data_IF_444432890469
#
_entry.id   IF_444432890469
#
_cell.length_a   1.000
_cell.length_b   1.000
_cell.length_c   1.000
_cell.angle_alpha   90.00
_cell.angle_beta   90.00
_cell.angle_gamma   90.00
#
_symmetry.space_group_name_H-M   'P 1'
#
loop_
_entity.id
_entity.type
_entity.pdbx_description
1 polymer ?
#
# COMPACT_ATOMS: atom_id res chain seq x y z
N UNK A 1 6.45 19.92 -2.49
CA UNK A 1 5.40 19.60 -3.37
C UNK A 1 5.43 18.43 -2.90
N UNK A 2 3.97 17.21 -3.13
CA UNK A 2 3.55 16.51 -2.55
C UNK A 2 4.38 15.39 -3.53
N UNK A 3 4.89 13.98 -2.83
CA UNK A 3 5.34 13.32 -3.52
C UNK A 3 4.54 11.70 -3.77
N UNK A 4 4.07 11.87 -4.69
CA UNK A 4 2.88 10.61 -4.64
C UNK A 4 3.13 9.30 -5.42
N UNK A 5 2.38 8.38 -4.81
CA UNK A 5 2.45 6.70 -5.06
C UNK A 5 1.55 6.29 -5.40
N UNK A 6 1.46 5.46 -6.44
CA UNK A 6 -0.31 4.94 -7.21
C UNK A 6 -0.13 3.94 -6.72
N UNK A 7 -1.09 3.50 -5.93
CA UNK A 7 -1.16 2.08 -5.21
C UNK A 7 -2.21 1.00 -5.92
N UNK A 8 -1.70 0.15 -7.08
CA UNK A 8 -2.65 -0.99 -7.60
C UNK A 8 -2.03 -1.77 -7.44
N UNK A 9 -3.28 -3.15 -7.68
CA UNK A 9 -3.06 -4.36 -7.47
C UNK A 9 -4.78 -4.64 -6.97
N UNK A 10 -4.44 -6.06 -5.93
CA UNK A 10 -5.45 -6.58 -5.40
C UNK A 10 -5.60 -6.47 -4.02
N UNK A 11 -6.81 -7.31 -3.42
CA UNK A 11 -6.85 -6.77 -1.78
C UNK A 11 -5.77 -7.08 -0.46
N UNK A 12 -4.33 -7.33 -1.04
CA UNK A 12 -3.72 -7.19 -0.66
C UNK A 12 -2.83 -6.43 -0.43
N UNK A 13 -3.02 -5.35 -1.84
CA UNK A 13 -2.57 -3.91 -2.05
C UNK A 13 -3.59 -2.94 -1.66
N UNK A 14 -4.64 -3.14 -1.39
CA UNK A 14 -6.11 -2.23 -0.86
C UNK A 14 -5.74 -2.30 0.42
N UNK A 15 -5.46 -3.65 1.13
CA UNK A 15 -4.97 -3.52 2.43
C UNK A 15 -6.44 -4.39 3.14
N UNK A 16 -6.28 -5.60 3.96
CA UNK A 16 -7.20 -6.48 4.70
C UNK A 16 -6.94 -6.51 6.33
N UNK A 17 -5.39 -6.29 6.51
CA UNK A 17 -5.28 -6.44 8.20
C UNK A 17 -6.39 -6.12 8.39
N UNK A 18 -6.36 -6.60 9.87
CA UNK A 18 -7.49 -6.06 10.88
C UNK A 18 -6.96 -4.73 11.77
N UNK A 19 -7.93 -3.74 11.42
CA UNK A 19 -7.45 -2.25 12.06
C UNK A 19 -7.17 -2.54 13.58
N UNK A 20 -7.96 -2.97 14.46
CA UNK A 20 -7.56 -3.16 15.59
C UNK A 20 -6.19 -3.75 16.58
N UNK A 21 -5.67 -4.48 15.86
CA UNK A 21 -4.54 -5.06 15.46
C UNK A 21 -3.16 -4.25 15.47
N UNK A 22 -2.98 -3.45 14.77
CA UNK A 22 -2.23 -2.38 15.02
C UNK A 22 -1.98 -0.94 15.40
N UNK A 23 -1.17 0.23 15.82
CA UNK A 23 -1.52 1.34 16.07
C UNK A 23 -1.76 2.11 14.50
N UNK A 24 -2.82 3.05 14.88
CA UNK A 24 -3.26 3.62 13.71
C UNK A 24 -1.80 4.85 13.14
N UNK A 25 -1.44 4.89 12.17
CA UNK A 25 -0.74 5.76 11.86
C UNK A 25 -1.11 7.36 11.50
N UNK A 26 -0.52 8.09 11.79
CA UNK A 26 -1.51 9.61 12.42
C UNK A 26 -0.09 10.39 11.93
N UNK A 27 -0.14 11.18 10.74
CA UNK A 27 1.06 12.10 10.16
C UNK A 27 0.78 12.73 9.37
N UNK A 28 0.81 14.15 9.91
CA UNK A 28 -0.27 15.37 8.62
C UNK A 28 0.71 15.47 7.84
N UNK A 29 2.12 14.83 7.54
CA UNK A 29 2.35 14.81 6.41
C UNK A 29 2.38 13.48 5.40
N UNK A 30 1.04 12.89 5.84
CA UNK A 30 0.90 11.67 4.92
C UNK A 30 -0.36 11.67 4.51
N UNK A 31 -0.26 11.98 3.16
CA UNK A 31 -1.46 12.18 2.40
C UNK A 31 -2.50 11.13 1.68
N UNK A 32 -3.91 10.97 1.76
CA UNK A 32 -4.50 10.24 0.38
C UNK A 32 -5.11 10.61 -0.25
N UNK A 33 -5.07 10.82 -1.59
CA UNK A 33 -6.43 11.24 -2.57
C UNK A 33 -7.61 10.61 -1.97
N UNK A 34 -8.68 11.59 -1.60
CA UNK A 34 -10.20 10.87 -1.53
C UNK A 34 -10.88 11.71 -2.02
N UNK A 35 -11.77 11.37 -2.71
CA UNK A 35 -13.14 12.26 -3.08
C UNK A 35 -12.33 13.43 -3.95
N UNK A 36 -11.52 12.99 -4.33
CA UNK A 36 -10.70 14.19 -5.47
C UNK A 36 -10.27 15.54 -4.89
N UNK A 37 -9.34 15.03 -3.63
CA UNK A 37 -8.98 16.10 -2.42
C UNK A 37 -8.05 14.97 -1.85
N UNK A 38 -6.82 15.65 -1.87
CA UNK A 38 -5.70 15.54 -0.89
C UNK A 38 -6.08 15.65 0.71
N UNK A 39 -5.57 14.33 1.46
CA UNK A 39 -6.81 14.28 3.12
C UNK A 39 -5.49 14.17 4.11
N UNK A 40 -5.77 14.27 5.00
CA UNK A 40 -4.31 13.86 5.87
C UNK A 40 -4.89 12.04 5.75
N UNK A 41 -4.23 10.88 5.35
CA UNK A 41 -3.85 9.71 5.65
C UNK A 41 -5.15 9.17 6.98
N UNK A 42 -5.93 8.18 6.89
CA UNK A 42 -6.55 7.25 7.13
C UNK A 42 -6.81 6.13 6.86
N UNK A 43 -6.40 4.91 7.87
CA UNK A 43 -6.53 3.95 7.60
C UNK A 43 -8.34 3.18 7.56
N UNK A 44 -8.91 2.40 6.47
CA UNK A 44 -8.47 2.20 5.24
C UNK A 44 -7.87 2.95 4.70
N UNK A 45 -6.92 2.91 3.93
CA UNK A 45 -6.55 3.86 3.09
C UNK A 45 -6.91 4.00 1.46
N UNK A 46 -7.47 2.07 1.06
CA UNK A 46 -7.69 2.04 -0.15
C UNK A 46 -8.99 1.98 0.01
N UNK A 47 -10.32 2.20 -0.33
CA UNK A 47 -11.75 1.79 0.04
C UNK A 47 -12.62 0.88 -0.84
N UNK A 48 -12.49 -0.27 -1.21
CA UNK A 48 -12.40 -0.72 -2.53
C UNK A 48 -14.05 -1.76 -1.89
N UNK A 49 -13.88 -2.09 -0.20
CA UNK A 49 -15.08 -2.98 0.09
C UNK A 49 -15.55 -2.97 1.50
N UNK A 50 -16.01 -3.20 1.66
CA UNK A 50 -16.35 -3.09 3.07
C UNK A 50 -15.26 -3.55 4.18
N UNK A 51 -14.81 -4.46 4.14
CA UNK A 51 -13.65 -5.31 4.90
C UNK A 51 -12.42 -4.77 4.22
N UNK A 52 -12.14 -3.35 3.88
CA UNK A 52 -10.92 -3.11 3.93
C UNK A 52 -10.44 -2.74 5.31
N UNK A 53 -8.85 -2.70 5.40
CA UNK A 53 -8.13 -2.53 6.49
C UNK A 53 -7.05 -2.18 6.39
N UNK A 54 -6.22 -2.22 7.21
CA UNK A 54 -4.59 -2.30 7.18
C UNK A 54 -3.49 -2.73 5.78
N UNK A 55 -3.22 -1.89 5.33
CA UNK A 55 -2.66 -1.72 4.02
C UNK A 55 -0.98 -1.39 4.16
N UNK A 56 0.11 -1.94 3.73
CA UNK A 56 1.33 -2.21 3.38
C UNK A 56 1.66 -0.55 3.36
N UNK A 57 1.03 0.06 2.13
CA UNK A 57 1.29 1.81 2.36
C UNK A 57 1.37 2.53 3.60
N UNK A 58 0.84 2.15 4.48
CA UNK A 58 0.83 2.69 5.68
C UNK A 58 2.07 3.57 6.16
N UNK A 59 3.16 1.91 6.50
CA UNK A 59 4.22 1.83 7.15
C UNK A 59 5.16 2.37 5.82
N UNK A 60 4.85 1.87 4.67
CA UNK A 60 5.79 2.25 3.30
C UNK A 60 5.32 3.96 3.63
N UNK A 61 4.64 4.88 3.74
CA UNK A 61 4.73 6.16 4.11
C UNK A 61 5.40 6.64 4.88
N UNK A 62 5.48 5.86 6.77
CA UNK A 62 5.96 6.37 7.55
C UNK A 62 7.12 6.66 7.61
N UNK A 63 7.81 5.20 7.01
CA UNK A 63 9.05 4.96 6.74
C UNK A 63 9.71 6.74 5.78
N UNK A 64 9.11 6.88 5.04
CA UNK A 64 9.23 7.73 4.04
C UNK A 64 9.63 8.87 4.42
N UNK A 65 8.63 9.05 5.46
CA UNK A 65 8.51 10.64 6.65
C UNK A 65 9.69 10.62 7.32
N UNK A 66 10.22 9.16 7.77
CA UNK A 66 11.04 9.52 8.80
C UNK A 66 12.28 9.81 8.02
N UNK A 67 12.75 9.47 6.76
CA UNK A 67 13.78 10.03 5.83
C UNK A 67 13.87 10.97 5.14
N UNK A 68 12.84 11.98 4.96
CA UNK A 68 12.68 12.96 4.61
C UNK A 68 11.44 13.82 5.39
N UNK A 69 12.44 15.23 6.43
CA UNK A 69 11.80 15.32 7.38
C UNK A 69 10.53 16.27 6.78
N UNK A 70 11.25 17.14 5.45
CA UNK A 70 10.60 17.96 4.69
C UNK A 70 9.00 17.72 4.13
N UNK A 71 9.51 16.83 3.60
CA UNK A 71 8.31 16.09 2.44
C UNK A 71 6.95 15.77 2.92
N UNK A 72 6.12 16.20 1.33
CA UNK A 72 4.70 15.43 1.88
C UNK A 72 4.77 14.25 1.27
N UNK A 73 4.44 13.54 1.31
CA UNK A 73 3.53 12.30 0.25
C UNK A 73 2.44 11.93 0.31
N UNK A 74 1.97 11.51 -0.54
CA UNK A 74 0.65 11.26 -1.14
C UNK A 74 0.34 10.30 -1.51
N UNK A 75 -0.37 9.32 -1.34
CA UNK A 75 -1.22 8.10 -1.87
C UNK A 75 -1.89 8.00 -2.84
N UNK A 76 -2.33 7.62 -3.73
CA UNK A 76 -3.42 7.44 -5.13
C UNK A 76 -3.79 6.06 -4.56
N UNK A 77 -4.92 5.69 -4.21
CA UNK A 77 -5.28 4.64 -3.60
C UNK A 77 -6.43 3.77 -5.01
N UNK A 78 -6.03 2.98 -5.67
CA UNK A 78 -6.42 2.25 -6.78
C UNK A 78 -6.90 0.60 -7.09
N UNK A 79 -6.34 0.08 -5.93
CA UNK A 79 -6.28 -1.32 -5.84
C UNK A 79 -7.83 -1.37 -5.79
N UNK A 80 -8.10 -2.72 -5.92
CA UNK A 80 -9.31 -3.75 -6.65
C UNK A 80 -9.40 -5.06 -5.74
N UNK A 81 -10.07 -5.21 -4.68
CA UNK A 81 -9.72 -6.86 -4.53
C UNK A 81 -10.58 -7.71 -5.64
N UNK A 82 -10.00 -9.19 -5.49
CA UNK A 82 -10.39 -9.59 -6.05
C UNK A 82 -10.16 -9.60 -7.91
N UNK A 83 -9.05 -8.73 -8.23
CA UNK A 83 -8.67 -8.35 -9.37
C UNK A 83 -7.85 -9.63 -10.20
N UNK A 84 -8.12 -10.11 -11.54
CA UNK A 84 -6.74 -10.46 -12.07
C UNK A 84 -6.24 -9.74 -12.84
N UNK A 85 -5.15 -10.02 -13.63
CA UNK A 85 -4.45 -9.20 -14.17
C UNK A 85 -4.88 -9.07 -15.59
N UNK A 86 -5.98 -9.63 -15.91
CA UNK A 86 -6.48 -9.39 -17.13
C UNK A 86 -7.83 -7.67 -17.09
N UNK A 87 -8.06 -7.85 -15.84
CA UNK A 87 -9.14 -6.75 -15.59
C UNK A 87 -7.97 -5.61 -15.10
N UNK A 88 -6.66 -5.81 -15.15
CA UNK A 88 -5.46 -4.62 -15.38
C UNK A 88 -5.11 -4.23 -16.40
N UNK A 89 -5.63 -4.83 -17.60
CA UNK A 89 -6.03 -4.35 -18.96
C UNK A 89 -5.27 -3.19 -19.75
N UNK A 90 -4.91 -2.79 -20.78
CA UNK A 90 -5.08 -1.41 -20.85
C UNK A 90 -5.91 -0.47 -21.03
N UNK A 91 -7.11 -1.58 -22.00
CA UNK A 91 -8.52 -0.90 -22.05
C UNK A 91 -9.36 -1.38 -21.25
N UNK A 92 -9.24 -1.90 -19.85
CA UNK A 92 -9.86 -2.18 -18.74
C UNK A 92 -9.94 -1.09 -17.64
N UNK A 93 -11.51 -0.89 -16.90
CA UNK A 93 -11.80 -0.33 -16.50
C UNK A 93 -11.00 -0.03 -15.03
N UNK A 94 -10.20 -1.04 -14.63
CA UNK A 94 -9.50 -0.69 -13.24
C UNK A 94 -7.88 0.07 -14.16
N UNK A 95 -7.01 -0.18 -15.00
CA UNK A 95 -6.40 0.42 -15.94
C UNK A 95 -6.82 1.66 -15.92
N UNK A 96 -8.00 2.42 -16.58
CA UNK A 96 -8.23 3.66 -16.75
C UNK A 96 -8.40 4.42 -15.58
N UNK A 97 -9.35 3.64 -14.52
CA UNK A 97 -9.87 4.37 -13.27
C UNK A 97 -7.89 4.85 -13.07
N UNK A 98 -7.42 3.95 -12.45
CA UNK A 98 -6.01 4.11 -11.81
C UNK A 98 -5.21 5.80 -12.73
N UNK A 99 -4.83 5.73 -14.23
CA UNK A 99 -4.59 6.57 -15.26
C UNK A 99 -4.99 7.96 -15.02
N UNK A 100 -7.01 7.62 -14.55
CA UNK A 100 -7.71 8.80 -14.43
C UNK A 100 -6.69 9.77 -13.01
N UNK A 101 -7.03 8.70 -11.64
CA UNK A 101 -6.70 9.16 -10.98
C UNK A 101 -5.16 9.81 -10.56
N UNK A 102 -4.35 9.17 -11.57
CA UNK A 102 -2.86 9.68 -11.70
C UNK A 102 -2.92 10.90 -11.86
N UNK A 103 -3.23 11.05 -13.11
CA UNK A 103 -3.36 12.73 -13.93
C UNK A 103 -4.02 13.53 -13.44
N UNK A 104 -4.98 13.70 -12.80
CA UNK A 104 -5.38 13.96 -11.60
C UNK A 104 -5.12 14.95 -10.09
N UNK A 105 -4.49 13.24 -9.89
CA UNK A 105 -3.39 13.82 -8.59
C UNK A 105 -1.90 14.35 -9.21
N UNK A 106 -1.77 14.92 -10.36
CA UNK A 106 -0.48 15.12 -10.99
C UNK A 106 -1.16 16.83 -11.20
N UNK A 107 -1.64 17.01 -10.74
CA UNK A 107 -1.87 18.60 -11.33
C UNK A 107 -1.75 19.26 -9.88
N UNK A 108 -1.48 18.10 -8.63
CA UNK A 108 -0.58 19.35 -7.87
C UNK A 108 0.63 18.25 -6.68
N UNK A 109 0.66 17.32 -7.53
CA UNK A 109 2.03 16.68 -6.93
C UNK A 109 2.71 15.77 -8.05
N UNK A 110 4.01 15.38 -7.73
CA UNK A 110 5.04 14.91 -8.47
C UNK A 110 4.95 13.64 -7.92
N UNK A 111 4.32 12.57 -9.33
CA UNK A 111 4.25 11.12 -9.28
C UNK A 111 5.81 10.64 -9.16
N UNK A 112 6.26 9.76 -7.65
CA UNK A 112 7.63 9.42 -7.52
C UNK A 112 7.69 8.13 -7.94
N UNK A 113 6.48 7.14 -7.67
CA UNK A 113 6.71 6.04 -7.88
C UNK A 113 5.06 4.86 -7.98
N UNK A 114 5.00 3.51 -8.09
CA UNK A 114 4.09 3.03 -8.49
C UNK A 114 4.28 1.40 -7.53
N UNK A 115 3.30 1.25 -6.86
CA UNK A 115 3.57 0.17 -5.54
C UNK A 115 2.38 -0.77 -6.75
N UNK A 116 2.82 -2.30 -6.59
CA UNK A 116 1.62 -3.02 -6.95
C UNK A 116 1.72 -4.57 -6.15
N UNK A 117 0.51 -4.70 -5.88
CA UNK A 117 0.36 -6.09 -5.26
C UNK A 117 -0.74 -7.16 -5.92
N UNK A 118 -0.18 -7.87 -6.78
CA UNK A 118 -1.28 -8.86 -7.48
C UNK A 118 -1.06 -10.08 -7.92
N UNK A 119 -1.53 -11.27 -7.92
CA UNK A 119 -1.31 -12.33 -8.46
C UNK A 119 -1.87 -13.79 -7.77
N UNK A 120 -2.63 -13.09 -6.55
CA UNK A 120 -3.38 -14.31 -5.94
C UNK A 120 -4.40 -15.10 -6.84
N UNK A 121 -5.12 -14.10 -7.80
CA UNK A 121 -6.35 -14.49 -8.16
C UNK A 121 -6.04 -15.14 -9.69
N UNK A 122 -4.65 -15.10 -9.66
CA UNK A 122 -4.23 -15.52 -11.26
C UNK A 122 -3.06 -16.65 -10.51
N UNK A 123 -2.88 -17.16 -9.12
CA UNK A 123 -1.84 -18.54 -8.92
C UNK A 123 -2.41 -19.79 -8.60
N UNK A 124 -3.51 -19.64 -10.31
CA UNK A 124 -4.36 -21.11 -10.37
C UNK A 124 -4.25 -21.56 -12.09
N UNK A 125 -4.53 -22.58 -12.34
CA UNK A 125 -4.92 -22.91 -14.09
C UNK A 125 -4.02 -22.26 -14.84
N UNK A 126 -2.48 -22.14 -14.71
CA UNK A 126 -1.57 -21.96 -15.38
C UNK A 126 -1.45 -20.72 -15.55
N UNK A 127 -2.52 -19.84 -15.00
CA UNK A 127 -2.32 -18.07 -15.14
C UNK A 127 -1.03 -17.79 -15.36
N UNK A 128 -0.24 -18.01 -14.60
CA UNK A 128 1.19 -16.99 -14.34
C UNK A 128 2.15 -17.65 -15.43
N UNK A 129 1.35 -18.26 -16.43
CA UNK A 129 2.40 -18.68 -17.59
C UNK A 129 2.34 -17.51 -18.75
N UNK A 130 1.35 -16.53 -18.95
CA UNK A 130 0.93 -15.54 -19.42
C UNK A 130 1.04 -14.21 -19.01
N UNK A 131 1.37 -14.10 -17.35
CA UNK A 131 1.50 -12.93 -16.42
C UNK A 131 2.39 -12.31 -16.87
N UNK A 132 3.94 -12.31 -17.26
CA UNK A 132 4.73 -11.68 -17.56
C UNK A 132 4.68 -10.68 -18.57
N UNK A 133 3.82 -11.30 -19.35
CA UNK A 133 3.62 -10.28 -20.69
C UNK A 133 2.41 -9.79 -20.36
N UNK A 134 1.42 -9.87 -19.89
CA UNK A 134 0.12 -9.12 -19.54
C UNK A 134 0.54 -8.07 -18.71
N UNK A 135 1.50 -8.19 -17.64
CA UNK A 135 2.23 -7.12 -16.48
C UNK A 135 3.19 -5.78 -17.34
N UNK A 136 3.82 -6.63 -18.85
CA UNK A 136 4.70 -5.82 -19.34
C UNK A 136 3.65 -4.61 -20.05
N UNK A 137 2.93 -5.51 -20.70
CA UNK A 137 1.98 -4.70 -21.23
C UNK A 137 1.06 -3.67 -20.51
N UNK A 138 1.69 -3.80 -19.17
CA UNK A 138 0.24 -2.92 -18.60
C UNK A 138 1.58 -1.52 -18.08
N UNK A 139 2.01 -2.15 -17.53
CA UNK A 139 3.31 -0.99 -16.94
C UNK A 139 4.16 -0.39 -18.17
N UNK A 140 3.92 -0.83 -19.49
CA UNK A 140 4.56 0.23 -20.41
C UNK A 140 4.25 0.92 -20.83
N UNK A 141 2.53 0.65 -20.61
CA UNK A 141 1.43 1.83 -20.97
C UNK A 141 1.03 2.50 -19.99
N UNK A 142 1.26 2.40 -18.84
CA UNK A 142 1.28 3.45 -17.30
C UNK A 142 2.10 4.45 -17.86
N UNK A 143 3.76 3.64 -17.98
CA UNK A 143 4.58 4.58 -17.96
C UNK A 143 4.81 5.58 -19.03
N UNK A 144 3.80 5.11 -20.67
CA UNK A 144 3.91 6.37 -21.30
C UNK A 144 2.46 6.76 -21.59
N UNK A 145 1.30 6.65 -20.72
CA UNK A 145 0.26 7.33 -20.56
C UNK A 145 0.93 8.12 -19.52
N UNK A 146 1.80 8.19 -18.60
CA UNK A 146 1.89 9.57 -17.53
C UNK A 146 2.74 9.91 -18.01
N UNK A 147 3.86 9.74 -18.93
CA UNK A 147 4.93 10.56 -19.43
C UNK A 147 6.18 10.30 -18.67
N UNK A 148 6.17 9.09 -17.92
CA UNK A 148 7.11 8.31 -17.05
C UNK A 148 7.61 7.44 -17.02
N UNK A 149 8.75 7.35 -17.88
CA UNK A 149 9.12 6.16 -18.40
C UNK A 149 10.29 5.25 -17.56
N UNK A 150 10.88 6.42 -16.71
CA UNK A 150 11.56 5.52 -15.49
C UNK A 150 10.76 5.74 -13.96
N UNK A 151 9.80 6.06 -14.29
CA UNK A 151 8.91 5.60 -12.70
C UNK A 151 9.55 4.64 -11.89
N UNK A 152 10.03 4.34 -10.75
CA UNK A 152 10.12 3.55 -10.25
C UNK A 152 8.39 2.49 -10.34
N UNK A 153 9.11 1.12 -10.03
CA UNK A 153 7.40 0.19 -10.22
C UNK A 153 7.94 -0.61 -9.66
N UNK A 154 7.71 -0.88 -7.79
CA UNK A 154 7.71 -1.81 -7.09
C UNK A 154 6.87 -2.94 -6.85
N UNK A 155 7.31 -4.35 -6.73
CA UNK A 155 6.60 -5.24 -7.14
C UNK A 155 6.95 -6.56 -5.76
N UNK A 156 5.62 -6.48 -5.20
CA UNK A 156 5.21 -7.34 -4.14
C UNK A 156 5.27 -8.82 -4.41
N UNK A 157 5.76 -10.10 -4.33
CA UNK A 157 5.82 -11.27 -3.45
C UNK A 157 4.49 -11.33 -3.18
N UNK A 158 3.85 -13.30 -3.49
CA UNK A 158 3.21 -13.74 -2.58
C UNK A 158 3.45 -14.04 -1.61
N UNK A 159 2.77 -14.55 -0.40
CA UNK A 159 2.82 -15.19 0.54
C UNK A 159 2.89 -16.58 0.72
N UNK A 160 4.31 -17.06 1.90
CA UNK A 160 4.33 -18.76 2.14
C UNK A 160 2.67 -19.56 2.69
N UNK A 161 1.75 -18.39 3.19
CA UNK A 161 0.83 -19.04 3.43
C UNK A 161 -0.50 -19.39 2.63
N UNK A 162 -0.07 -19.23 1.46
CA UNK A 162 -0.78 -19.71 -0.12
C UNK A 162 -0.84 -20.89 0.17
N UNK A 163 -2.07 -21.42 -0.80
CA UNK A 163 -1.82 -22.85 -1.32
C UNK A 163 -2.28 -23.82 -0.11
N UNK A 164 -2.40 -23.13 1.21
CA UNK A 164 -2.44 -24.38 2.81
C UNK A 164 -3.98 -24.66 2.97
N UNK A 165 -4.77 -23.46 3.23
CA UNK A 165 -6.01 -23.50 3.80
C UNK A 165 -7.01 -21.86 3.55
N UNK A 166 -8.33 -21.87 3.96
CA UNK A 166 -8.88 -20.81 3.91
C UNK A 166 -9.45 -20.34 2.27
N UNK A 167 -9.25 -19.45 2.12
CA UNK A 167 -9.38 -18.60 0.63
C UNK A 167 -8.03 -18.89 0.04
N UNK A 168 -6.97 -18.69 0.62
CA UNK A 168 -6.03 -19.21 -0.24
C UNK A 168 -5.43 -20.26 -0.38
N UNK A 169 -6.45 -21.71 -0.30
CA UNK A 169 -6.12 -22.89 -0.96
C UNK A 169 -5.73 -23.14 -2.21
N UNK A 170 -6.83 -22.17 -2.83
CA UNK A 170 -6.93 -22.30 -4.30
C UNK A 170 -5.55 -21.25 -5.32
N UNK A 171 -4.65 -21.03 -4.50
CA UNK A 171 -3.31 -20.48 -4.85
C UNK A 171 -2.43 -21.10 -4.94
N UNK A 172 -2.90 -22.73 -5.66
CA UNK A 172 -1.74 -23.26 -5.75
C UNK A 172 -0.52 -23.04 -6.37
N UNK A 173 -0.35 -22.27 -7.89
CA UNK A 173 0.73 -21.90 -8.56
C UNK A 173 1.27 -20.76 -7.55
N UNK A 174 1.20 -20.30 -6.59
CA UNK A 174 1.83 -18.91 -6.00
C UNK A 174 3.03 -18.86 -6.54
N UNK A 175 3.94 -19.84 -5.90
CA UNK A 175 5.04 -20.00 -6.01
C UNK A 175 5.83 -19.84 -7.54
N UNK A 176 5.19 -20.17 -8.30
CA UNK A 176 5.03 -20.01 -10.14
C UNK A 176 5.04 -18.60 -10.46
N UNK A 177 4.26 -18.08 -9.61
CA UNK A 177 3.73 -16.74 -9.99
C UNK A 177 4.54 -15.75 -9.41
N UNK A 178 5.40 -16.16 -8.26
CA UNK A 178 6.40 -15.37 -7.66
C UNK A 178 7.66 -15.54 -8.85
N UNK A 179 8.03 -16.80 -9.44
CA UNK A 179 8.93 -16.73 -9.91
C UNK A 179 8.77 -15.57 -11.56
N UNK A 180 7.12 -15.68 -12.02
CA UNK A 180 6.93 -14.75 -13.00
C UNK A 180 7.33 -13.09 -12.23
N UNK A 181 7.13 -13.47 -11.07
CA UNK A 181 6.95 -11.44 -10.76
C UNK A 181 8.87 -10.97 -10.94
N UNK A 182 9.40 -12.24 -9.91
CA UNK A 182 10.58 -11.82 -9.42
C UNK A 182 11.71 -11.28 -10.67
N UNK A 183 11.01 -12.53 -12.00
CA UNK A 183 11.68 -12.53 -13.10
C UNK A 183 11.09 -11.09 -13.89
N UNK A 184 10.19 -10.82 -14.28
CA UNK A 184 9.33 -9.24 -14.71
C UNK A 184 10.50 -8.32 -13.66
N UNK A 185 10.87 -8.02 -12.53
CA UNK A 185 11.40 -6.80 -11.68
C UNK A 185 13.04 -7.09 -11.98
N UNK A 186 13.64 -8.49 -12.44
CA UNK A 186 14.72 -8.57 -12.53
C UNK A 186 14.84 -8.06 -14.14
N UNK A 187 14.60 -8.12 -15.06
CA UNK A 187 14.42 -7.86 -16.99
C UNK A 187 13.97 -6.71 -16.98
N UNK A 188 13.21 -5.78 -16.47
CA UNK A 188 12.83 -4.73 -16.04
C UNK A 188 13.48 -3.43 -15.62
N UNK A 189 13.93 -2.35 -16.52
CA UNK A 189 13.89 -1.19 -15.98
C UNK A 189 13.40 -0.53 -15.07
N UNK A 190 14.18 0.31 -13.93
CA UNK A 190 13.20 0.52 -12.76
C UNK A 190 12.10 0.08 -12.48
N UNK A 191 12.25 -1.80 -12.00
CA UNK A 191 11.41 -2.27 -11.17
C UNK A 191 11.86 -3.20 -10.48
N UNK A 192 11.65 -3.34 -9.38
CA UNK A 192 12.20 -3.72 -8.24
C UNK A 192 11.15 -5.02 -7.36
N UNK A 193 11.93 -5.81 -6.63
CA UNK A 193 11.22 -6.95 -6.11
C UNK A 193 11.25 -6.64 -5.02
N UNK A 194 10.10 -7.52 -4.15
CA UNK A 194 10.11 -7.21 -2.65
C UNK A 194 9.31 -8.51 -2.35
N UNK A 195 9.90 -9.02 -1.10
CA UNK A 195 9.77 -10.59 -1.04
C UNK A 195 8.72 -10.55 0.23
N UNK A 196 7.73 -11.40 0.30
CA UNK A 196 6.63 -11.69 0.54
C UNK A 196 6.83 -12.70 1.88
N UNK A 197 8.42 -13.56 1.90
CA UNK A 197 8.53 -14.46 3.17
C UNK A 197 8.34 -14.52 4.32
N UNK A 198 7.63 -14.96 5.13
CA UNK A 198 7.57 -14.77 6.39
C UNK A 198 6.77 -14.08 6.77
N UNK A 199 5.82 -13.34 6.03
CA UNK A 199 4.19 -12.73 6.59
C UNK A 199 3.58 -14.25 6.16
N UNK A 200 2.61 -13.48 7.50
CA UNK A 200 1.61 -14.16 8.10
C UNK A 200 -0.14 -13.73 7.28
N UNK A 201 -0.88 -14.56 7.38
CA UNK A 201 -2.07 -14.13 6.91
C UNK A 201 -3.22 -13.84 8.16
N UNK A 202 -4.33 -13.38 7.27
CA UNK A 202 -5.44 -13.20 8.92
C UNK A 202 -6.27 -14.86 8.40
N UNK A 203 -6.79 -15.15 9.32
CA UNK A 203 -7.56 -16.42 9.65
C UNK A 203 -8.26 -17.19 8.31
N UNK A 204 -8.41 -16.14 7.10
CA UNK A 204 -9.01 -16.67 6.23
C UNK A 204 -8.11 -17.34 4.77
N UNK A 205 -6.27 -17.74 5.07
CA UNK A 205 -5.33 -17.90 4.44
C UNK A 205 -5.08 -17.38 3.23
N UNK A 206 -5.50 -15.98 3.27
CA UNK A 206 -5.47 -15.20 1.88
C UNK A 206 -5.28 -13.70 1.82
N UNK A 207 -5.42 -13.19 2.75
CA UNK A 207 -5.18 -11.82 3.30
C UNK A 207 -3.97 -11.50 4.34
N UNK A 208 -2.86 -10.88 4.27
CA UNK A 208 -1.95 -10.95 4.71
C UNK A 208 -2.20 -9.83 6.07
N UNK A 209 -2.08 -10.47 6.96
CA UNK A 209 -2.51 -9.96 8.49
C UNK A 209 -2.18 -8.10 8.80
N UNK A 210 -2.11 -7.52 9.74
CA UNK A 210 -1.97 -6.42 10.02
C UNK A 210 -0.55 -5.82 10.44
N UNK A 211 -0.31 -6.33 11.11
CA UNK A 211 1.43 -6.61 11.45
C UNK A 211 2.10 -7.00 10.43
N UNK A 212 2.08 -7.86 9.51
CA UNK A 212 3.09 -8.62 8.31
C UNK A 212 2.36 -7.29 6.97
N UNK A 213 1.55 -6.60 7.37
CA UNK A 213 1.33 -5.49 6.12
C UNK A 213 2.02 -4.16 6.50
N UNK A 214 2.33 -4.29 7.61
CA UNK A 214 3.13 -3.21 8.37
C UNK A 214 4.78 -3.58 8.02
N UNK A 215 5.16 -4.65 8.29
CA UNK A 215 6.59 -5.03 7.76
C UNK A 215 6.76 -5.03 6.29
N UNK A 216 5.69 -5.60 5.48
CA UNK A 216 5.46 -5.53 4.17
C UNK A 216 5.82 -4.19 3.29
N UNK A 217 5.35 -3.20 4.19
CA UNK A 217 5.38 -1.67 3.40
C UNK A 217 6.71 -0.99 3.97
N UNK A 218 7.56 -2.04 5.37
CA UNK A 218 8.78 -1.26 5.04
C UNK A 218 9.63 -2.08 4.42
N UNK A 219 9.64 -3.24 4.18
CA UNK A 219 10.37 -3.73 2.77
C UNK A 219 10.22 -2.83 1.26
N UNK A 220 9.06 -2.71 0.88
CA UNK A 220 8.64 -1.67 -0.31
C UNK A 220 9.21 -0.14 -0.44
N UNK A 221 9.28 0.18 0.69
CA UNK A 221 10.53 1.61 1.30
C UNK A 221 11.92 0.91 1.14
N UNK A 222 12.45 0.08 2.08
CA UNK A 222 13.51 -0.17 1.53
C UNK A 222 14.01 -0.65 0.16
N UNK A 223 13.14 -1.39 -0.76
CA UNK A 223 13.43 -1.93 -2.34
C UNK A 223 13.18 0.06 -2.86
N UNK A 224 12.12 0.75 -2.59
CA UNK A 224 11.84 1.89 -3.35
C UNK A 224 13.04 2.64 -3.28
N UNK A 225 13.90 3.52 -1.98
CA UNK A 225 14.87 4.13 -1.75
C UNK A 225 15.86 3.41 -2.08
N UNK A 226 16.76 2.45 -1.59
CA UNK A 226 17.68 2.17 -2.33
C UNK A 226 17.86 1.30 -4.11
N UNK A 227 16.45 1.55 -4.81
CA UNK A 227 16.57 1.16 -6.29
C UNK A 227 17.17 -0.19 -6.01
N UNK A 228 16.57 -0.93 -5.34
CA UNK A 228 17.57 -2.79 -5.34
C UNK A 228 16.38 -3.85 -4.84
N UNK A 229 16.18 -4.88 -5.29
CA UNK A 229 15.26 -5.77 -4.82
C UNK A 229 15.35 -6.21 -3.78
N UNK A 230 14.42 -6.56 -2.42
CA UNK A 230 14.04 -6.80 -1.15
C UNK A 230 14.19 -8.79 -1.40
N UNK A 231 15.12 -9.07 -1.48
CA UNK A 231 14.73 -10.88 -1.36
C UNK A 231 14.76 -11.56 0.02
N UNK A 232 14.88 -10.90 0.50
CA UNK A 232 14.96 -11.57 1.94
C UNK A 232 14.29 -10.62 2.83
N UNK A 233 13.62 -10.70 4.36
CA UNK A 233 13.00 -10.11 5.42
C UNK A 233 14.20 -9.42 5.51
N UNK A 234 13.65 -7.66 6.23
CA UNK A 234 14.67 -7.53 6.88
C UNK A 234 14.92 -7.47 8.19
N UNK A 235 16.26 -7.57 8.76
CA UNK A 235 16.71 -7.91 10.37
C UNK A 235 16.48 -7.28 10.96
N UNK A 236 15.67 -6.26 10.74
CA UNK A 236 15.70 -5.23 12.05
C UNK A 236 13.78 -4.40 11.94
N UNK A 237 13.18 -5.56 11.02
CA UNK A 237 11.74 -4.88 10.67
C UNK A 237 11.15 -4.64 12.07
N UNK A 238 10.67 -5.50 13.75
CA UNK A 238 10.60 -5.19 14.44
C UNK A 238 10.64 -4.08 15.05
N UNK A 239 11.95 -3.82 15.19
CA UNK A 239 12.58 -2.11 15.38
C UNK A 239 12.07 -1.15 15.03
N UNK A 240 12.39 -1.06 13.29
CA UNK A 240 11.92 -0.11 12.44
C UNK A 240 10.33 0.03 13.16
N UNK A 241 9.05 -0.95 13.17
CA UNK A 241 7.93 -0.44 13.42
C UNK A 241 7.94 0.04 14.86
N UNK A 242 8.91 -0.17 15.34
CA UNK A 242 8.50 0.24 17.10
C UNK A 242 8.93 1.82 16.83
N UNK A 243 9.83 2.30 16.39
CA UNK A 243 9.59 3.54 16.04
C UNK A 243 8.90 4.61 15.50
N UNK A 244 7.33 3.85 14.94
CA UNK A 244 6.40 4.61 14.43
C UNK A 244 5.64 5.17 15.68
N UNK A 245 5.90 4.50 17.17
CA UNK A 245 4.78 4.83 18.36
C UNK A 245 5.71 6.09 19.28
N UNK A 246 7.10 6.12 18.36
CA UNK A 246 7.67 6.96 19.04
C UNK A 246 7.85 8.42 19.31
N UNK A 247 7.00 8.90 17.93
CA UNK A 247 6.59 10.58 17.36
C UNK A 247 5.66 11.30 18.39
N UNK A 248 6.42 12.15 18.64
CA UNK A 248 5.50 13.42 19.36
C UNK A 248 4.57 13.83 18.06
N UNK A 249 3.40 13.85 18.33
CA UNK A 249 2.21 14.63 17.46
C UNK A 249 2.00 15.59 17.36
N UNK A 250 1.90 16.32 16.38
CA UNK A 250 1.55 17.56 16.06
C UNK A 250 0.20 18.17 16.79
N UNK A 251 0.05 19.53 16.53
CA UNK A 251 -1.56 19.88 17.32
C UNK A 251 -2.21 20.21 16.30
N UNK A 252 -2.28 19.64 14.84
CA UNK A 252 -3.13 19.01 13.97
C UNK A 252 -3.39 17.27 13.80
N UNK A 253 -2.59 16.89 13.97
CA UNK A 253 -2.88 15.67 14.63
C UNK A 253 -3.35 14.98 15.67
N UNK A 254 -2.91 15.97 16.95
CA UNK A 254 -4.08 15.70 18.12
C UNK A 254 -5.37 16.18 17.86
N UNK A 255 -5.47 16.69 17.21
CA UNK A 255 -6.99 17.29 16.87
C UNK A 255 -7.32 16.65 16.00
N UNK A 256 -7.25 15.87 15.14
CA UNK A 256 -7.39 14.95 13.95
C UNK A 256 -7.83 13.53 14.61
N UNK A 257 -6.96 13.27 15.83
CA UNK A 257 -6.83 12.23 16.83
C UNK A 257 -8.46 12.18 17.66
N UNK A 258 -8.60 13.55 17.98
CA UNK A 258 -9.34 13.71 19.31
C UNK A 258 -10.62 13.35 18.32
N UNK A 259 -10.80 13.75 17.01
CA UNK A 259 -12.43 14.74 16.44
C UNK A 259 -12.90 13.16 16.18
N UNK A 260 -11.54 12.24 15.63
CA UNK A 260 -11.87 10.48 14.95
C UNK A 260 -12.15 9.67 16.37
N UNK A 261 -11.54 10.39 17.80
CA UNK A 261 -12.47 9.54 18.88
C UNK A 261 -13.81 9.86 19.12
N UNK A 262 -13.85 11.06 18.92
CA UNK A 262 -15.24 11.69 19.35
C UNK A 262 -16.40 11.20 18.39
N UNK A 263 -16.05 11.32 17.14
CA UNK A 263 -16.95 10.33 15.70
C UNK A 263 -17.25 8.94 16.03
N UNK A 264 -16.18 8.27 16.71
CA UNK A 264 -16.35 7.09 17.03
C UNK A 264 -17.12 6.54 18.16
N UNK A 265 -17.44 7.73 19.14
CA UNK A 265 -17.81 7.65 20.48
C UNK A 265 -16.92 6.67 21.44
N UNK A 266 -15.60 7.19 21.40
CA UNK A 266 -14.51 6.62 22.09
C UNK A 266 -14.59 7.18 23.40
N UNK A 267 -15.20 8.94 23.22
CA UNK A 267 -15.00 10.05 24.11
C UNK A 267 -16.25 10.23 23.91
N UNK A 268 -16.44 10.88 25.23
CA UNK A 268 -17.98 11.80 24.92
C UNK A 268 -17.88 13.31 24.93
N UNK A 269 -18.59 13.89 24.19
CA UNK A 269 -18.36 15.39 23.54
C UNK A 269 -18.11 16.24 24.96
N UNK A 270 -18.40 15.93 26.53
CA UNK A 270 -17.68 16.97 27.78
C UNK A 270 -15.90 16.45 27.13
N UNK A 271 -15.13 15.48 27.34
CA UNK A 271 -14.34 14.74 27.12
C UNK A 271 -13.56 15.28 25.90
N UNK A 272 -14.37 15.52 24.89
CA UNK A 272 -13.89 16.21 23.51
C UNK A 272 -13.91 17.81 23.99
N UNK A 273 -14.53 18.34 24.28
CA UNK A 273 -14.65 19.90 24.56
C UNK A 273 -13.48 20.24 25.57
N UNK A 274 -13.34 19.76 26.37
CA UNK A 274 -12.04 19.78 27.51
C UNK A 274 -11.04 19.79 26.59
N UNK A 275 -10.51 18.49 26.07
CA UNK A 275 -9.60 18.42 25.21
C UNK A 275 -9.52 18.87 24.10
N UNK A 276 -10.38 19.65 23.28
CA UNK A 276 -9.84 20.52 22.24
C UNK A 276 -9.49 21.98 22.68
N UNK A 277 -10.16 22.24 23.84
CA UNK A 277 -9.71 23.62 24.57
C UNK A 277 -8.09 23.38 25.18
N UNK A 278 -7.58 22.62 25.66
CA UNK A 278 -6.50 22.28 26.07
C UNK A 278 -5.80 22.10 24.91
N UNK A 279 -5.52 21.22 23.58
CA UNK A 279 -4.72 21.20 22.66
C UNK A 279 -4.51 22.61 21.61
N UNK A 280 -5.73 23.43 22.05
CA UNK A 280 -5.81 24.84 21.67
C UNK A 280 -4.77 25.82 22.18
N UNK A 281 -4.92 25.61 23.57
CA UNK A 281 -3.66 26.29 24.45
C UNK A 281 -2.67 26.07 24.48
N UNK A 282 -1.93 24.69 24.13
CA UNK A 282 -0.89 24.33 23.93
C UNK A 282 -0.38 24.96 22.34
#
# INVERSE_FOLDING_TARGET
>A
MIKSFLMIGQSNMAGRGFIHEVPPINNERIQMLRNGRWQMMAEPINYDRPVSGISLAGSFTDAWCRENEEDIIGLIPCAEGGSTIDEWAVDGALFKHALQETKFAMQNSELSGILWHQGESDSSNGSYKVYYQKLLLMVTALRKELDAPNIPFIIGGLGDFLGKEGFGKHCTEYELMNQELQKFAFEQDDCYFVTASGLTSNPDGIHIDAISQRKFGLRYFEAFINKQHVLEPLINEQELLSLHNARTHTKAEKMYILSMDFALGKISFNEFQAKFIQINND
#
